data_IF_707544724111
#
_entry.id   IF_707544724111
#
_cell.length_a   1.000
_cell.length_b   1.000
_cell.length_c   1.000
_cell.angle_alpha   90.00
_cell.angle_beta   90.00
_cell.angle_gamma   90.00
#
_symmetry.space_group_name_H-M   'P 1'
#
loop_
_entity.id
_entity.type
_entity.pdbx_description
1 polymer ?
#
# COMPACT_ATOMS: atom_id res chain seq x y z
N UNK A 1 4.98 24.97 -4.83
CA UNK A 1 4.88 24.07 -3.44
C UNK A 1 3.50 24.41 -2.72
N UNK A 2 3.40 25.42 -2.51
CA UNK A 2 1.96 25.80 -1.90
C UNK A 2 0.66 24.58 -2.47
N UNK A 3 0.22 24.97 -3.07
CA UNK A 3 -0.86 23.78 -3.73
C UNK A 3 -0.71 22.56 -3.29
N UNK A 4 0.70 21.94 -3.41
CA UNK A 4 0.27 20.78 -2.86
C UNK A 4 0.31 20.42 -1.31
N UNK A 5 0.51 21.49 -0.89
CA UNK A 5 -0.14 21.15 1.00
C UNK A 5 -1.60 21.39 0.86
N UNK A 6 -2.24 22.50 -0.03
CA UNK A 6 -3.41 22.62 0.12
C UNK A 6 -4.22 21.29 -0.62
N UNK A 7 -3.59 20.47 -1.74
CA UNK A 7 -4.72 19.22 -2.19
C UNK A 7 -4.07 18.63 -1.13
N UNK A 8 -2.62 18.03 -0.23
CA UNK A 8 -2.49 17.43 0.84
C UNK A 8 -4.16 17.46 2.07
N UNK A 9 -4.12 18.40 2.48
CA UNK A 9 -4.66 19.18 3.34
C UNK A 9 -5.99 18.84 3.31
N UNK A 10 -6.81 19.43 1.94
CA UNK A 10 -7.85 18.67 1.49
C UNK A 10 -8.32 17.69 1.30
N UNK A 11 -7.36 16.72 0.84
CA UNK A 11 -7.67 15.05 0.86
C UNK A 11 -7.29 14.53 2.62
N UNK A 12 -7.16 14.98 3.54
CA UNK A 12 -7.23 15.22 4.60
C UNK A 12 -8.10 15.21 5.21
N UNK A 13 -8.92 16.42 5.19
CA UNK A 13 -9.83 17.23 5.55
C UNK A 13 -9.41 17.97 6.84
N UNK A 14 -8.18 18.29 7.39
CA UNK A 14 -7.32 19.42 7.97
C UNK A 14 -6.37 19.87 8.13
N UNK A 15 -5.92 20.52 8.24
CA UNK A 15 -4.81 21.99 8.19
C UNK A 15 -3.88 20.97 9.06
N UNK A 16 -2.61 21.35 8.18
CA UNK A 16 -1.16 20.66 9.21
C UNK A 16 -0.50 22.05 9.61
N UNK A 17 0.17 21.26 10.49
CA UNK A 17 1.28 21.95 11.06
C UNK A 17 2.81 21.92 10.13
N UNK A 18 3.71 22.89 9.90
CA UNK A 18 4.95 22.57 9.15
C UNK A 18 6.12 21.56 9.39
N UNK A 19 5.58 21.40 10.70
CA UNK A 19 6.70 19.79 10.80
C UNK A 19 6.11 18.47 10.30
N UNK A 20 4.48 18.55 10.47
CA UNK A 20 3.92 17.17 9.34
C UNK A 20 4.41 17.97 8.53
N UNK A 21 3.89 18.51 7.94
CA UNK A 21 4.14 19.16 6.19
C UNK A 21 5.55 18.31 5.51
N UNK A 22 6.35 18.80 6.46
CA UNK A 22 8.03 18.43 6.37
C UNK A 22 8.07 17.20 6.04
N UNK A 23 7.44 16.20 7.17
CA UNK A 23 7.37 14.64 7.21
C UNK A 23 6.36 14.11 6.08
N UNK A 24 5.73 14.40 5.36
CA UNK A 24 5.19 14.23 4.56
C UNK A 24 5.77 13.88 3.49
N UNK A 25 6.26 15.14 2.82
CA UNK A 25 7.12 15.87 1.53
C UNK A 25 8.46 14.69 2.15
N UNK A 26 9.08 13.99 3.22
CA UNK A 26 9.88 13.35 2.79
C UNK A 26 9.65 12.10 2.62
N UNK A 27 8.37 11.29 3.40
CA UNK A 27 8.12 10.08 2.90
C UNK A 27 7.21 9.96 1.45
N UNK A 28 6.79 11.31 1.53
CA UNK A 28 6.29 11.22 -0.18
C UNK A 28 7.89 11.22 -1.20
N UNK A 29 8.99 11.12 -0.86
CA UNK A 29 10.40 11.49 -1.99
C UNK A 29 10.77 10.09 -1.50
N UNK A 30 10.58 9.26 -0.49
CA UNK A 30 11.06 8.44 -0.15
C UNK A 30 10.31 6.83 -0.31
N UNK A 31 8.84 7.60 -0.69
CA UNK A 31 8.20 6.46 -1.56
C UNK A 31 8.49 6.44 -3.30
N UNK A 32 9.31 7.66 -3.48
CA UNK A 32 8.87 8.21 -4.92
C UNK A 32 7.44 8.66 -5.63
N UNK A 33 6.70 9.08 -4.83
CA UNK A 33 5.62 9.72 -5.10
C UNK A 33 5.57 11.20 -5.61
N UNK A 34 5.15 11.27 -6.61
CA UNK A 34 4.50 13.04 -6.84
C UNK A 34 3.55 13.23 -6.15
N UNK A 35 3.95 14.82 -5.86
CA UNK A 35 3.25 15.47 -4.86
C UNK A 35 2.13 16.44 -5.49
N UNK A 36 1.10 15.08 -6.33
CA UNK A 36 0.01 16.12 -6.47
C UNK A 36 -1.51 14.85 -5.98
N UNK A 37 -2.69 15.01 -6.38
CA UNK A 37 -3.29 14.77 -6.32
C UNK A 37 -2.99 13.15 -6.05
N UNK A 38 -3.22 12.60 -7.43
CA UNK A 38 -3.03 10.78 -7.49
C UNK A 38 -2.01 10.35 -6.42
N UNK A 39 -1.46 11.18 -6.13
CA UNK A 39 0.31 10.36 -5.60
C UNK A 39 0.17 10.93 -3.78
N UNK A 40 -0.83 11.64 -3.54
CA UNK A 40 -1.09 12.21 -2.33
C UNK A 40 -2.34 11.03 -2.05
N UNK A 41 -2.90 10.84 -2.81
CA UNK A 41 -4.64 8.96 -2.47
C UNK A 41 -3.60 7.83 -2.77
N UNK A 42 -2.65 7.66 -3.27
CA UNK A 42 -2.19 6.27 -2.89
C UNK A 42 -1.07 6.46 -1.67
N UNK A 43 -0.47 7.44 -1.35
CA UNK A 43 0.19 7.66 -0.10
C UNK A 43 -0.56 7.79 1.09
N UNK A 44 -1.86 7.87 1.10
CA UNK A 44 -2.77 7.46 2.31
C UNK A 44 -3.02 6.50 2.16
N UNK A 45 -3.65 5.38 1.12
CA UNK A 45 -4.00 4.53 0.93
C UNK A 45 -2.91 3.42 1.70
N UNK A 46 -1.39 3.50 1.30
CA UNK A 46 -0.59 2.98 1.75
C UNK A 46 -0.30 2.80 3.06
N UNK A 47 -0.08 4.73 3.58
CA UNK A 47 -0.09 4.34 4.99
C UNK A 47 -1.15 3.84 5.78
N UNK A 48 -2.44 3.95 5.26
CA UNK A 48 -3.33 3.34 6.08
C UNK A 48 -3.37 1.80 5.93
N UNK A 49 -2.85 1.06 4.85
CA UNK A 49 -2.75 -0.25 4.85
C UNK A 49 -2.35 -0.81 5.83
N UNK A 50 -0.66 -0.13 5.72
CA UNK A 50 0.77 -0.05 6.18
C UNK A 50 1.35 0.44 6.98
N UNK A 51 0.93 1.64 8.10
CA UNK A 51 1.81 2.93 8.61
C UNK A 51 3.95 2.51 9.00
N UNK A 52 3.81 1.23 8.92
CA UNK A 52 5.11 1.07 9.55
C UNK A 52 5.79 0.77 8.19
N UNK A 53 5.47 0.63 7.26
CA UNK A 53 5.85 -0.02 5.95
C UNK A 53 6.05 0.68 4.87
N UNK A 54 5.12 1.38 4.33
CA UNK A 54 4.23 2.03 3.19
C UNK A 54 5.62 2.92 2.94
N UNK A 55 6.57 3.64 3.63
CA UNK A 55 7.86 4.01 2.94
C UNK A 55 8.42 3.03 1.88
N UNK A 56 8.84 1.87 1.87
CA UNK A 56 9.33 0.49 1.12
C UNK A 56 8.64 0.89 -0.56
N UNK A 57 7.53 1.38 -0.33
CA UNK A 57 6.80 1.28 -1.55
C UNK A 57 7.66 1.40 -3.09
N UNK A 58 8.64 2.13 -3.01
CA UNK A 58 10.61 2.46 -3.83
C UNK A 58 10.77 1.33 -4.08
N UNK A 59 10.59 0.35 -3.53
CA UNK A 59 10.66 -0.73 -3.82
C UNK A 59 10.15 -2.23 -4.61
N UNK A 60 9.25 -1.63 -4.60
CA UNK A 60 8.12 -2.98 -5.15
C UNK A 60 7.36 -1.96 -6.12
N UNK A 61 7.71 -0.37 -6.80
CA UNK A 61 6.65 0.20 -6.99
C UNK A 61 6.29 -0.55 -8.72
N UNK A 62 7.19 -1.38 -9.39
CA UNK A 62 7.24 -1.77 -10.67
C UNK A 62 6.83 -3.11 -10.98
N UNK A 63 7.29 -3.78 -9.78
CA UNK A 63 6.12 -5.00 -9.56
C UNK A 63 4.81 -5.04 -9.46
N UNK A 64 4.33 -3.42 -8.65
CA UNK A 64 3.04 -3.06 -8.47
C UNK A 64 2.31 -2.87 -9.96
N UNK A 65 2.62 -2.37 -10.94
CA UNK A 65 2.56 -1.96 -11.92
C UNK A 65 2.67 -2.98 -13.13
N UNK A 66 3.60 -4.07 -12.56
CA UNK A 66 3.15 -5.35 -13.59
C UNK A 66 2.42 -6.26 -12.95
N UNK A 67 1.58 -5.53 -12.05
CA UNK A 67 0.65 -7.09 -11.66
C UNK A 67 -0.85 -6.38 -11.68
N UNK A 68 -0.56 -5.20 -11.82
CA UNK A 68 -2.18 -4.02 -11.43
C UNK A 68 -2.79 -4.31 -12.91
N UNK A 69 -2.10 -5.03 -14.17
CA UNK A 69 -3.45 -5.71 -15.03
C UNK A 69 -4.00 -6.84 -14.68
N UNK A 70 -3.28 -7.69 -13.54
CA UNK A 70 -4.27 -8.76 -13.08
C UNK A 70 -5.08 -8.93 -12.16
N UNK A 71 -5.23 -7.64 -11.82
CA UNK A 71 -6.50 -7.48 -11.09
C UNK A 71 -7.67 -6.54 -12.11
N UNK A 72 -7.36 -6.05 -13.02
CA UNK A 72 -8.51 -5.43 -13.88
C UNK A 72 -8.92 -4.02 -13.35
N UNK A 73 -10.51 -4.04 -13.15
CA UNK A 73 -10.57 -2.81 -12.52
C UNK A 73 -11.16 -2.94 -10.50
N UNK A 74 -10.61 -4.63 -10.52
CA UNK A 74 -11.41 -5.20 -9.26
C UNK A 74 -11.51 -6.76 -9.22
N UNK A 75 -11.06 -7.50 -8.39
CA UNK A 75 -11.55 -8.87 -8.04
C UNK A 75 -12.18 -9.33 -6.52
N UNK A 76 -12.38 -10.46 -6.68
CA UNK A 76 -13.35 -11.01 -5.18
C UNK A 76 -11.75 -11.23 -4.23
N UNK A 77 -12.01 -11.05 -3.37
CA UNK A 77 -11.50 -11.44 -1.81
C UNK A 77 -10.42 -12.70 -2.17
N UNK A 78 -11.52 -13.85 -2.65
CA UNK A 78 -11.16 -15.25 -2.82
C UNK A 78 -10.00 -15.09 -4.25
N UNK A 79 -10.10 -14.24 -5.27
CA UNK A 79 -9.22 -14.13 -6.16
C UNK A 79 -8.12 -13.32 -5.84
N UNK A 80 -8.19 -12.76 -5.45
CA UNK A 80 -7.11 -12.17 -4.62
C UNK A 80 -6.01 -12.53 -3.61
N UNK A 81 -6.46 -13.91 -2.74
CA UNK A 81 -5.80 -14.65 -2.35
C UNK A 81 -5.05 -15.57 -2.94
N UNK A 82 -5.97 -16.15 -4.65
CA UNK A 82 -5.30 -16.96 -5.35
C UNK A 82 -4.51 -15.93 -5.95
N UNK A 83 -4.07 -14.63 -6.25
CA UNK A 83 -3.21 -14.04 -7.05
C UNK A 83 -1.76 -13.64 -5.57
N UNK A 84 -1.96 -14.19 -4.28
CA UNK A 84 -1.02 -14.20 -3.23
C UNK A 84 -0.49 -15.32 -3.56
N UNK A 85 -0.90 -16.27 -3.63
CA UNK A 85 -0.19 -17.98 -3.96
C UNK A 85 0.61 -17.89 -4.68
N UNK A 86 -0.45 -17.50 -6.27
CA UNK A 86 0.50 -17.58 -7.34
C UNK A 86 2.00 -16.73 -6.97
N UNK A 87 2.06 -15.71 -6.21
CA UNK A 87 3.52 -14.77 -5.77
C UNK A 87 4.06 -14.97 -4.76
N UNK A 88 3.61 -16.57 -4.78
CA UNK A 88 4.61 -17.38 -3.32
C UNK A 88 4.49 -16.21 -2.33
N UNK A 89 3.11 -15.37 -1.57
CA UNK A 89 3.16 -14.75 -0.53
C UNK A 89 2.07 -15.48 0.11
N UNK A 90 2.27 -16.21 1.42
CA UNK A 90 1.71 -16.86 2.08
C UNK A 90 1.11 -16.20 3.60
N UNK A 91 0.56 -14.90 3.55
CA UNK A 91 0.06 -14.05 5.01
C UNK A 91 -0.73 -15.40 6.03
N UNK A 92 -0.96 -15.05 7.19
CA UNK A 92 -1.55 -15.68 7.48
C UNK A 92 -2.82 -14.86 7.97
N UNK A 93 -4.31 -15.35 8.31
CA UNK A 93 -5.52 -15.05 8.17
C UNK A 93 -5.27 -13.67 8.87
N UNK A 94 -4.86 -12.96 9.69
CA UNK A 94 -4.96 -11.87 10.53
C UNK A 94 -4.13 -10.82 9.95
N UNK A 95 -2.98 -11.21 9.17
CA UNK A 95 -2.26 -10.07 8.08
C UNK A 95 -3.22 -10.08 7.52
N UNK A 96 -3.67 -10.80 6.66
CA UNK A 96 -4.40 -10.27 5.24
C UNK A 96 -5.70 -9.44 5.96
N UNK A 97 -6.19 -9.73 6.83
CA UNK A 97 -7.45 -9.08 7.89
C UNK A 97 -7.51 -7.48 8.02
N UNK A 98 -5.66 -7.47 8.60
CA UNK A 98 -5.14 -6.32 9.00
C UNK A 98 -5.15 -5.31 7.53
N UNK A 99 -4.54 -5.72 5.99
CA UNK A 99 -4.49 -4.94 5.38
C UNK A 99 -6.01 -4.35 4.50
N UNK A 100 -6.99 -4.98 4.82
CA UNK A 100 -8.48 -4.81 4.45
C UNK A 100 -9.45 -4.35 5.38
N UNK A 101 -8.43 -3.49 6.54
CA UNK A 101 -8.87 -3.00 7.65
C UNK A 101 -9.73 -1.70 7.60
N UNK A 102 -9.00 -1.19 6.60
CA UNK A 102 -9.42 0.35 6.27
C UNK A 102 -10.71 0.22 4.94
N UNK A 103 -11.12 -0.91 4.36
CA UNK A 103 -12.29 -0.88 3.81
C UNK A 103 -13.35 -2.44 4.24
N UNK A 104 -13.29 -2.40 5.37
CA UNK A 104 -14.22 -2.85 6.53
C UNK A 104 -13.50 -4.31 6.65
N UNK A 105 -12.70 -4.64 6.28
CA UNK A 105 -12.51 -6.17 6.53
C UNK A 105 -12.63 -7.12 5.52
N UNK A 106 -11.33 -8.16 5.29
CA UNK A 106 -11.62 -9.13 4.11
C UNK A 106 -12.93 -10.17 4.43
N UNK A 107 -13.19 -9.97 3.33
CA UNK A 107 -14.52 -11.18 2.73
C UNK A 107 -14.11 -11.67 1.32
N UNK A 108 -13.89 -13.00 1.17
CA UNK A 108 -13.25 -13.86 0.53
C UNK A 108 -14.46 -13.45 -0.81
N UNK A 109 -15.77 -13.15 -0.48
CA UNK A 109 -16.68 -12.80 -1.69
C UNK A 109 -17.03 -11.85 -1.89
N UNK A 110 -16.61 -10.94 -1.09
CA UNK A 110 -16.56 -9.30 -1.67
C UNK A 110 -15.45 -9.32 -2.78
N UNK A 111 -15.90 -8.04 -3.70
CA UNK A 111 -15.48 -7.25 -4.76
C UNK A 111 -14.76 -6.53 -3.98
N UNK A 112 -13.10 -6.29 -3.92
CA UNK A 112 -12.23 -5.24 -3.74
C UNK A 112 -11.93 -4.85 -5.48
N UNK A 113 -12.32 -3.35 -5.62
CA UNK A 113 -11.84 -2.36 -6.75
C UNK A 113 -10.48 -2.29 -6.39
N UNK A 114 -9.63 -2.09 -7.52
CA UNK A 114 -8.55 -1.71 -8.00
C UNK A 114 -7.69 -0.72 -6.89
N UNK A 115 -8.59 0.22 -6.56
CA UNK A 115 -7.98 1.65 -6.12
C UNK A 115 -7.51 1.22 -4.08
N UNK A 116 -8.22 -0.14 -3.77
CA UNK A 116 -8.18 -0.64 -2.79
C UNK A 116 -7.17 -1.66 -2.63
N UNK A 117 -7.22 -2.58 -4.20
CA UNK A 117 -6.14 -3.89 -4.01
C UNK A 117 -5.13 -2.79 -4.35
N UNK A 118 -4.24 -1.91 -5.19
CA UNK A 118 -3.26 -1.73 -5.27
C UNK A 118 -2.21 -1.55 -4.06
N UNK A 119 -2.43 -0.34 -3.14
CA UNK A 119 -1.54 -0.37 -1.96
C UNK A 119 -1.96 -1.83 -1.06
N UNK A 120 -2.98 -2.71 -0.86
CA UNK A 120 -2.85 -3.91 -0.41
C UNK A 120 -1.80 -4.64 -0.77
N UNK A 121 -1.47 -4.96 -2.45
CA UNK A 121 -0.30 -5.64 -3.36
C UNK A 121 0.59 -5.12 -2.97
N UNK A 122 0.93 -3.67 -3.25
CA UNK A 122 2.00 -2.82 -2.50
C UNK A 122 2.85 -3.98 -0.75
N UNK A 123 1.97 -3.18 -0.19
CA UNK A 123 2.28 -4.04 1.35
C UNK A 123 2.54 -5.42 1.10
N UNK A 124 1.73 -6.46 0.38
CA UNK A 124 1.78 -7.81 0.23
C UNK A 124 3.43 -7.99 -0.06
N UNK A 125 3.89 -7.67 -1.32
CA UNK A 125 4.89 -7.55 -1.94
C UNK A 125 6.36 -7.26 -0.76
N UNK A 126 5.69 -6.21 -0.36
CA UNK A 126 6.80 -5.28 0.80
C UNK A 126 7.00 -6.56 2.10
N UNK A 127 5.93 -7.28 2.38
CA UNK A 127 5.41 -8.41 3.75
C UNK A 127 6.45 -9.47 3.26
N UNK A 128 6.40 -9.93 1.51
CA UNK A 128 7.09 -10.82 1.05
C UNK A 128 8.53 -10.66 1.20
N UNK A 129 8.87 -9.34 1.08
CA UNK A 129 10.61 -9.04 0.55
C UNK A 129 11.36 -8.86 2.10
N UNK A 130 10.81 -9.13 3.21
CA UNK A 130 11.00 -9.20 4.69
C UNK A 130 10.64 -10.11 5.22
N UNK A 131 9.92 -11.34 4.97
CA UNK A 131 10.06 -12.80 5.62
C UNK A 131 11.37 -13.18 4.87
N UNK A 132 11.61 -13.01 3.29
CA UNK A 132 12.70 -13.56 3.00
C UNK A 132 13.84 -13.29 3.51
N UNK A 133 14.13 -12.01 3.73
CA UNK A 133 15.20 -11.51 4.28
C UNK A 133 15.56 -12.20 6.03
N UNK A 134 14.46 -12.44 6.79
CA UNK A 134 14.47 -12.73 8.15
C UNK A 134 14.71 -14.35 8.17
N UNK A 135 14.26 -15.02 7.41
CA UNK A 135 14.64 -16.58 6.93
C UNK A 135 16.16 -16.37 6.47
N UNK A 136 16.86 -15.82 5.42
CA UNK A 136 18.50 -15.31 4.69
C UNK A 136 19.15 -15.10 6.61
N UNK A 137 18.73 -13.98 7.22
CA UNK A 137 19.20 -14.03 8.03
C UNK A 137 19.06 -14.88 9.64
N UNK A 138 18.02 -15.94 9.54
CA UNK A 138 18.08 -17.26 10.37
C UNK A 138 19.32 -18.30 9.99
N UNK A 139 19.69 -18.30 8.97
CA UNK A 139 20.72 -19.51 8.39
C UNK A 139 22.33 -18.52 8.66
N UNK A 140 21.94 -17.69 8.44
CA UNK A 140 23.90 -17.14 8.79
C UNK A 140 24.08 -17.06 10.14
#
# INVERSE_FOLDING_TARGET
>A
MEQARIIYETLVGDRVCDVHWWRVKKAMTACELNMNKAGFELFLALKNVSPRYFAQYHKVKRQVANLEPSVGEGVTGEQFVHLLKRLNIEPNQSTISRWFKSCGGFKAKAFYNKTVLIPIIAIALIYKAKNQNNQLAKVG
#
